data_IF_778535050118
#
_entry.id   IF_778535050118
#
_cell.length_a   1.000
_cell.length_b   1.000
_cell.length_c   1.000
_cell.angle_alpha   90.00
_cell.angle_beta   90.00
_cell.angle_gamma   90.00
#
_symmetry.space_group_name_H-M   'P 1'
#
loop_
_entity.id
_entity.type
_entity.pdbx_description
1 polymer ?
#
# COMPACT_ATOMS: atom_id res chain seq x y z
N UNK A 1 -40.54 -49.35 -5.84
CA UNK A 1 -39.70 -48.73 -6.44
C UNK A 1 -39.23 -47.63 -6.75
N UNK A 2 -40.15 -46.55 -6.26
CA UNK A 2 -39.72 -45.25 -5.92
C UNK A 2 -38.56 -44.83 -4.95
N UNK A 3 -39.06 -45.51 -4.19
CA UNK A 3 -37.85 -45.06 -2.48
C UNK A 3 -36.19 -45.56 -3.26
N UNK A 4 -36.30 -46.05 -3.75
CA UNK A 4 -34.79 -47.05 -4.45
C UNK A 4 -34.56 -45.83 -5.25
N UNK A 5 -35.02 -45.48 -6.26
CA UNK A 5 -34.69 -44.54 -7.20
C UNK A 5 -34.47 -43.32 -6.71
N UNK A 6 -35.05 -42.59 -5.57
CA UNK A 6 -34.19 -41.41 -5.09
C UNK A 6 -33.75 -41.41 -4.28
N UNK A 7 -33.43 -42.75 -3.53
CA UNK A 7 -31.89 -42.05 -2.93
C UNK A 7 -30.70 -42.65 -3.72
N UNK A 8 -30.66 -42.75 -5.08
CA UNK A 8 -29.57 -42.53 -5.93
C UNK A 8 -29.73 -41.04 -6.57
N UNK A 9 -30.53 -40.73 -6.45
CA UNK A 9 -30.64 -39.17 -6.67
C UNK A 9 -30.05 -38.79 -6.08
N UNK A 10 -30.47 -38.56 -4.76
CA UNK A 10 -29.94 -37.67 -3.75
C UNK A 10 -28.36 -37.73 -3.28
N UNK A 11 -28.30 -39.41 -3.48
CA UNK A 11 -26.40 -39.75 -2.98
C UNK A 11 -25.35 -39.02 -4.43
N UNK A 12 -26.03 -39.04 -5.91
CA UNK A 12 -25.65 -37.98 -7.00
C UNK A 12 -25.40 -36.80 -6.71
N UNK A 13 -26.67 -36.39 -6.14
CA UNK A 13 -26.67 -34.69 -5.76
C UNK A 13 -25.55 -34.61 -4.73
N UNK A 14 -25.42 -35.45 -3.98
CA UNK A 14 -24.68 -34.85 -2.42
C UNK A 14 -23.11 -35.06 -2.66
N UNK A 15 -22.87 -35.90 -3.74
CA UNK A 15 -21.63 -36.36 -4.42
C UNK A 15 -21.29 -34.73 -5.34
N UNK A 16 -22.11 -34.30 -6.10
CA UNK A 16 -22.29 -32.65 -7.00
C UNK A 16 -21.49 -32.36 -5.83
N UNK A 17 -22.02 -31.22 -4.53
CA UNK A 17 -21.93 -30.50 -3.73
C UNK A 17 -20.69 -31.11 -3.29
N UNK A 18 -20.44 -31.97 -3.01
CA UNK A 18 -19.50 -32.43 -2.35
C UNK A 18 -17.68 -31.85 -3.01
N UNK A 19 -17.82 -31.92 -4.49
CA UNK A 19 -16.77 -31.86 -5.22
C UNK A 19 -16.91 -30.65 -5.66
N UNK A 20 -18.18 -29.56 -5.91
CA UNK A 20 -18.82 -28.25 -5.96
C UNK A 20 -17.99 -27.89 -4.21
N UNK A 21 -18.16 -27.99 -3.17
CA UNK A 21 -17.23 -27.21 -1.87
C UNK A 21 -15.83 -27.65 -2.31
N UNK A 22 -15.36 -28.76 -2.70
CA UNK A 22 -14.04 -29.03 -3.13
C UNK A 22 -13.18 -28.18 -3.80
N UNK A 23 -14.05 -27.97 -5.06
CA UNK A 23 -13.42 -26.76 -6.17
C UNK A 23 -13.20 -25.57 -5.98
N UNK A 24 -14.01 -25.15 -4.65
CA UNK A 24 -13.84 -23.92 -3.90
C UNK A 24 -12.53 -23.73 -3.33
N UNK A 25 -11.39 -24.11 -4.32
CA UNK A 25 -10.39 -23.31 -3.97
C UNK A 25 -10.20 -21.62 -3.43
N UNK A 26 -9.92 -21.65 -1.73
CA UNK A 26 -10.30 -20.57 -1.03
C UNK A 26 -8.92 -19.44 -1.22
N UNK A 27 -8.84 -19.02 -2.65
CA UNK A 27 -8.20 -18.23 -2.70
C UNK A 27 -7.74 -16.65 -2.14
N UNK A 28 -9.17 -16.35 -0.78
CA UNK A 28 -8.93 -15.75 0.14
C UNK A 28 -7.99 -15.73 0.67
N UNK A 29 -7.49 -17.03 1.42
CA UNK A 29 -6.32 -17.31 2.53
C UNK A 29 -4.98 -17.05 1.93
N UNK A 30 -4.54 -17.13 0.31
CA UNK A 30 -3.45 -16.65 0.00
C UNK A 30 -3.00 -15.44 -0.20
N UNK A 31 -4.40 -14.38 -0.50
CA UNK A 31 -4.13 -13.38 -0.39
C UNK A 31 -3.96 -12.51 0.99
N UNK A 32 -4.26 -13.05 1.88
CA UNK A 32 -4.62 -12.56 3.58
C UNK A 32 -3.45 -12.99 4.28
N UNK A 33 -2.89 -14.03 3.91
CA UNK A 33 -0.65 -14.94 3.97
C UNK A 33 -0.32 -13.50 3.64
N UNK A 34 -0.30 -13.60 2.51
CA UNK A 34 0.78 -11.95 1.70
C UNK A 34 0.47 -10.76 1.96
N UNK A 35 -0.80 -10.57 2.44
CA UNK A 35 -0.97 -9.24 2.49
C UNK A 35 -0.60 -8.75 4.42
N UNK A 36 -0.76 -10.32 5.18
CA UNK A 36 -0.44 -10.07 6.37
C UNK A 36 1.23 -9.57 6.59
N UNK A 37 1.96 -10.32 5.99
CA UNK A 37 3.61 -10.36 5.66
C UNK A 37 3.82 -9.32 5.08
N UNK A 38 3.32 -8.38 4.06
CA UNK A 38 3.35 -7.33 3.80
C UNK A 38 3.19 -6.41 4.81
N UNK A 39 1.82 -5.86 5.44
CA UNK A 39 1.72 -5.53 6.68
C UNK A 39 2.94 -5.24 8.00
N UNK A 40 3.01 -6.96 8.17
CA UNK A 40 4.23 -7.01 8.65
C UNK A 40 5.66 -6.27 8.48
N UNK A 41 5.99 -6.47 7.21
CA UNK A 41 7.01 -5.55 7.24
C UNK A 41 6.42 -4.01 6.81
N UNK A 42 5.63 -3.88 6.57
CA UNK A 42 5.71 -2.69 6.62
C UNK A 42 5.30 -1.90 7.98
N UNK A 43 4.72 -2.46 9.08
CA UNK A 43 4.74 -2.25 10.32
C UNK A 43 6.38 -2.54 11.01
N UNK A 44 7.04 -3.12 10.69
CA UNK A 44 7.99 -3.61 11.37
C UNK A 44 9.27 -2.46 10.97
N UNK A 45 9.60 -1.98 9.37
CA UNK A 45 10.47 -1.49 9.05
C UNK A 45 9.45 0.13 9.27
N UNK A 46 8.13 0.47 9.87
CA UNK A 46 8.34 1.84 9.70
C UNK A 46 8.28 1.75 11.61
N UNK A 47 8.19 0.80 12.62
CA UNK A 47 8.83 0.86 13.84
C UNK A 47 10.01 0.92 14.23
N UNK A 48 10.74 0.27 12.87
CA UNK A 48 12.56 0.27 12.88
C UNK A 48 13.16 1.60 12.91
N UNK A 49 12.46 2.48 11.66
CA UNK A 49 12.21 3.57 10.98
C UNK A 49 12.36 4.57 12.22
N UNK A 50 11.14 4.83 12.73
CA UNK A 50 10.66 5.79 13.64
C UNK A 50 11.44 5.44 14.92
N UNK A 51 11.91 4.12 15.43
CA UNK A 51 12.31 3.77 16.69
C UNK A 51 14.63 4.28 16.34
N UNK A 52 14.73 4.21 15.57
CA UNK A 52 16.09 4.56 15.16
C UNK A 52 16.01 6.49 14.86
N UNK A 53 14.54 6.64 14.66
CA UNK A 53 15.03 8.40 14.44
C UNK A 53 14.94 8.62 15.53
N UNK A 54 13.81 8.39 16.40
CA UNK A 54 13.41 8.71 17.72
C UNK A 54 14.70 8.92 18.68
N UNK A 55 15.71 7.36 18.66
CA UNK A 55 16.54 7.29 19.17
C UNK A 55 18.20 8.38 18.64
N UNK A 56 18.01 8.84 17.14
CA UNK A 56 18.92 9.74 16.80
C UNK A 56 18.51 11.00 17.76
N UNK A 57 17.30 11.48 17.38
CA UNK A 57 16.69 12.32 18.16
C UNK A 57 16.85 12.64 19.50
N UNK A 58 16.50 11.80 20.14
CA UNK A 58 16.93 11.75 21.46
C UNK A 58 18.28 12.10 21.89
N UNK A 59 19.37 11.25 21.09
CA UNK A 59 20.38 11.06 21.42
C UNK A 59 21.79 12.78 21.03
N UNK A 60 20.78 13.39 20.35
CA UNK A 60 21.09 14.84 19.41
C UNK A 60 20.46 15.89 20.66
N UNK A 61 19.18 15.91 20.85
CA UNK A 61 18.54 16.66 21.98
C UNK A 61 19.09 16.29 23.68
N UNK A 62 19.41 15.12 24.05
CA UNK A 62 20.00 15.16 25.32
C UNK A 62 21.70 15.48 25.13
N UNK A 63 22.32 15.53 24.19
CA UNK A 63 23.87 15.94 24.31
C UNK A 63 24.23 16.87 23.48
N UNK A 64 23.44 17.63 23.13
CA UNK A 64 23.84 19.38 22.69
C UNK A 64 23.01 20.01 23.40
N UNK A 65 23.53 20.66 24.56
CA UNK A 65 22.98 21.73 25.44
C UNK A 65 23.21 22.93 25.12
N UNK A 66 23.08 23.91 24.31
CA UNK A 66 23.31 25.12 23.41
C UNK A 66 22.62 25.86 22.82
N UNK A 67 21.97 26.62 23.10
CA UNK A 67 20.78 26.97 21.94
C UNK A 67 21.02 28.07 21.45
N UNK A 68 21.73 27.54 20.01
CA UNK A 68 21.66 29.00 18.64
C UNK A 68 20.54 29.07 17.88
N UNK A 69 20.55 29.76 17.13
CA UNK A 69 19.74 29.95 15.85
C UNK A 69 19.86 29.23 15.01
N UNK A 70 21.49 28.58 14.70
CA UNK A 70 21.43 27.61 13.18
C UNK A 70 20.81 25.80 14.19
N UNK A 71 20.77 25.82 15.37
CA UNK A 71 19.89 24.65 15.60
C UNK A 71 18.64 24.63 15.22
N UNK A 72 17.80 25.70 15.86
CA UNK A 72 16.51 25.87 15.02
C UNK A 72 15.64 25.23 14.00
N UNK A 73 17.24 25.92 12.97
CA UNK A 73 17.05 25.46 11.46
C UNK A 73 17.10 24.25 11.34
N UNK A 74 17.92 23.65 11.99
CA UNK A 74 18.71 21.83 11.68
C UNK A 74 17.11 21.27 12.27
N UNK A 75 17.15 21.43 13.20
CA UNK A 75 15.60 20.83 14.35
C UNK A 75 14.65 20.78 13.31
N UNK A 76 13.98 22.22 12.60
CA UNK A 76 12.82 22.10 12.03
C UNK A 76 12.87 21.47 10.05
N UNK A 77 14.16 21.37 9.63
CA UNK A 77 14.71 20.60 8.34
C UNK A 77 14.64 19.11 8.33
N UNK A 78 14.96 18.63 10.31
CA UNK A 78 14.74 17.34 10.25
C UNK A 78 13.20 17.10 10.34
N UNK A 79 12.85 17.88 11.16
CA UNK A 79 11.14 17.61 11.42
C UNK A 79 10.07 17.21 10.33
N UNK A 80 10.71 18.27 8.79
CA UNK A 80 9.83 18.34 7.86
C UNK A 80 10.44 16.91 7.02
N UNK A 81 11.75 16.32 7.55
CA UNK A 81 12.29 15.20 6.58
C UNK A 81 11.22 14.07 6.82
N UNK A 82 11.06 14.14 8.77
CA UNK A 82 10.24 12.93 9.45
C UNK A 82 8.44 13.09 8.54
N UNK A 83 8.26 14.27 8.53
CA UNK A 83 6.73 14.37 7.82
C UNK A 83 6.95 13.91 6.58
N UNK A 84 7.85 14.03 5.66
CA UNK A 84 7.61 13.61 4.16
C UNK A 84 7.43 12.26 4.40
N UNK A 85 8.55 11.46 4.91
CA UNK A 85 8.51 10.20 5.50
C UNK A 85 7.02 9.28 5.68
N UNK A 86 6.36 9.75 6.62
CA UNK A 86 5.37 9.93 7.48
C UNK A 86 3.83 9.80 6.10
N UNK A 87 3.74 10.66 5.59
CA UNK A 87 2.97 10.98 4.24
C UNK A 87 3.07 10.08 3.05
N UNK A 88 4.51 9.74 2.92
CA UNK A 88 4.42 8.47 1.60
C UNK A 88 4.51 7.03 2.38
N UNK A 89 4.34 6.94 3.95
CA UNK A 89 3.83 5.58 4.25
C UNK A 89 2.18 5.42 4.50
N UNK A 90 1.56 6.79 5.26
CA UNK A 90 0.41 7.06 5.06
C UNK A 90 -0.55 6.72 3.44
N UNK A 91 0.16 7.57 2.80
CA UNK A 91 -0.19 7.44 0.89
C UNK A 91 -0.41 5.52 0.38
N UNK A 92 0.50 5.34 0.66
CA UNK A 92 1.03 3.77 0.13
C UNK A 92 0.05 2.69 1.46
N UNK A 93 -0.37 3.03 2.63
CA UNK A 93 -1.41 1.84 3.15
C UNK A 93 -2.84 2.20 2.38
N UNK A 94 -3.45 3.77 2.77
CA UNK A 94 -4.57 4.15 1.89
C UNK A 94 -4.87 3.04 0.58
N UNK A 95 -3.64 3.23 -0.37
CA UNK A 95 -4.00 2.72 -1.28
C UNK A 95 -3.57 1.00 -1.30
N UNK A 96 -3.03 0.49 -0.30
CA UNK A 96 -3.39 -0.79 -0.29
C UNK A 96 -5.06 -1.37 0.38
N UNK A 97 -5.37 -0.05 1.33
CA UNK A 97 -6.23 -0.10 1.66
C UNK A 97 -7.86 -0.62 0.67
N UNK A 98 -8.14 0.29 -0.33
CA UNK A 98 -8.48 0.45 -1.48
C UNK A 98 -8.37 -0.96 -2.41
N UNK A 99 -7.27 -1.46 -2.84
CA UNK A 99 -6.97 -2.51 -3.39
C UNK A 99 -7.43 -3.89 -2.53
N UNK A 100 -7.45 -3.70 -1.36
CA UNK A 100 -8.41 -5.05 -0.68
C UNK A 100 -9.59 -5.10 -0.63
N UNK A 101 -10.11 -3.86 -0.46
CA UNK A 101 -11.46 -3.51 -0.92
C UNK A 101 -12.02 -3.97 -2.09
N UNK A 102 -11.49 -3.52 -3.28
CA UNK A 102 -11.37 -4.47 -4.36
C UNK A 102 -11.50 -5.93 -4.13
N UNK A 103 -10.61 -6.20 -4.03
CA UNK A 103 -10.49 -7.88 -3.95
C UNK A 103 -11.83 -8.46 -3.27
N UNK A 104 -12.37 -7.78 -2.38
CA UNK A 104 -13.20 -8.67 -1.42
C UNK A 104 -14.73 -7.89 -2.03
N UNK A 105 -14.95 -7.36 -2.70
CA UNK A 105 -16.38 -6.39 -3.66
C UNK A 105 -16.46 -7.66 -5.42
N UNK A 106 -14.83 -7.72 -5.39
CA UNK A 106 -14.94 -8.02 -7.10
C UNK A 106 -14.45 -9.35 -7.09
N UNK A 107 -15.13 -10.58 -7.14
CA UNK A 107 -14.50 -12.34 -7.10
C UNK A 107 -14.39 -12.38 -8.49
N UNK A 108 -14.14 -11.16 -9.26
CA UNK A 108 -13.65 -11.86 -10.69
C UNK A 108 -12.07 -12.19 -10.88
N UNK A 109 -12.28 -13.37 -12.06
CA UNK A 109 -10.49 -13.46 -12.06
C UNK A 109 -9.93 -12.75 -12.94
N UNK A 110 -10.16 -11.61 -13.36
CA UNK A 110 -9.26 -10.32 -13.78
C UNK A 110 -8.93 -9.45 -12.87
N UNK A 111 -9.95 -9.52 -11.66
CA UNK A 111 -9.99 -8.26 -11.06
C UNK A 111 -8.26 -8.95 -10.46
N UNK A 112 -8.83 -9.98 -9.46
CA UNK A 112 -7.87 -10.78 -9.08
C UNK A 112 -6.37 -10.67 -9.01
N UNK A 113 -6.44 -11.03 -10.47
CA UNK A 113 -4.86 -10.92 -11.12
C UNK A 113 -4.70 -9.11 -11.34
N UNK A 114 -5.54 -8.30 -11.91
CA UNK A 114 -4.63 -7.04 -11.45
C UNK A 114 -4.69 -6.45 -10.45
N UNK A 115 -5.52 -6.72 -9.37
CA UNK A 115 -5.21 -6.41 -7.92
C UNK A 115 -3.97 -6.88 -7.37
N UNK A 116 -3.85 -8.45 -7.64
CA UNK A 116 -2.15 -9.11 -7.04
C UNK A 116 -0.92 -8.19 -7.60
N UNK A 117 -1.18 -7.93 -9.06
CA UNK A 117 -0.09 -7.04 -9.92
C UNK A 117 -0.10 -5.50 -9.41
N UNK A 118 -1.16 -5.13 -8.85
CA UNK A 118 -1.62 -3.69 -8.28
C UNK A 118 -0.66 -3.86 -7.03
N UNK A 119 -0.73 -5.06 -6.09
CA UNK A 119 -0.35 -4.68 -4.95
C UNK A 119 1.45 -5.26 -4.82
N UNK A 120 1.67 -6.24 -5.68
CA UNK A 120 3.12 -6.64 -6.40
C UNK A 120 3.58 -5.29 -6.91
N UNK A 121 3.09 -4.39 -7.72
CA UNK A 121 3.96 -2.82 -7.54
C UNK A 121 3.94 -1.83 -6.96
N UNK A 122 2.75 -1.67 -5.41
CA UNK A 122 2.91 -0.94 -4.76
C UNK A 122 4.08 -1.57 -4.03
N UNK A 123 4.16 -2.99 -3.56
CA UNK A 123 5.00 -3.69 -3.10
C UNK A 123 6.54 -2.85 -3.08
N UNK A 124 6.79 -3.34 -4.44
CA UNK A 124 8.60 -2.95 -4.81
C UNK A 124 8.71 -1.41 -4.67
N UNK A 125 7.73 -0.64 -4.89
CA UNK A 125 7.73 0.76 -4.98
C UNK A 125 8.35 1.47 -3.35
N UNK A 126 7.21 0.70 -2.59
CA UNK A 126 7.74 1.02 -1.01
C UNK A 126 9.22 0.36 -0.80
N UNK A 127 9.69 -0.58 -1.09
CA UNK A 127 10.70 -0.97 -0.64
C UNK A 127 11.51 0.11 -1.32
N UNK A 128 11.59 -0.14 -2.89
CA UNK A 128 12.49 1.34 -3.31
C UNK A 128 12.86 2.47 -2.58
N UNK A 129 11.35 3.17 -2.07
CA UNK A 129 11.28 4.14 -0.91
C UNK A 129 12.52 3.92 -0.19
N UNK A 130 11.90 2.67 0.81
CA UNK A 130 12.56 2.59 1.82
C UNK A 130 14.41 2.71 1.89
N UNK A 131 14.73 2.08 0.92
CA UNK A 131 16.16 2.02 0.62
C UNK A 131 16.29 3.30 -0.10
N UNK A 132 16.22 3.90 -0.40
CA UNK A 132 16.43 5.27 -1.31
C UNK A 132 16.33 6.57 -0.42
N UNK A 133 15.26 7.08 0.23
CA UNK A 133 15.47 8.13 1.10
C UNK A 133 16.38 7.81 2.31
N UNK A 134 16.65 6.98 2.76
CA UNK A 134 18.18 7.10 3.62
C UNK A 134 19.14 7.29 2.92
N UNK A 135 19.22 7.01 1.39
CA UNK A 135 20.38 7.18 0.93
C UNK A 135 20.85 8.39 -0.52
N UNK A 136 19.59 9.32 -0.38
CA UNK A 136 19.85 9.82 -1.15
C UNK A 136 20.87 11.16 -0.94
N UNK A 137 21.35 11.06 0.53
CA UNK A 137 23.08 12.17 0.44
C UNK A 137 23.71 11.13 1.18
N UNK A 138 24.83 11.14 0.44
CA UNK A 138 26.33 10.32 1.33
C UNK A 138 27.30 11.07 1.92
N UNK A 139 27.30 11.35 3.12
CA UNK A 139 26.96 11.03 3.99
C UNK A 139 25.74 11.82 4.36
N UNK A 140 24.54 10.96 4.80
CA UNK A 140 23.10 11.45 5.30
C UNK A 140 23.04 12.55 6.06
N UNK A 141 23.98 13.01 6.97
CA UNK A 141 24.01 14.31 7.62
C UNK A 141 24.04 15.61 7.17
N UNK A 142 24.94 15.36 5.80
CA UNK A 142 25.06 16.49 5.17
C UNK A 142 23.59 17.07 4.64
N UNK A 143 22.22 16.58 4.88
CA UNK A 143 21.05 16.99 4.63
C UNK A 143 20.55 18.00 5.25
N UNK A 144 21.18 18.02 6.73
CA UNK A 144 20.38 18.91 7.77
C UNK A 144 21.96 19.92 8.09
N UNK A 145 22.76 19.37 8.14
CA UNK A 145 24.39 19.90 8.16
C UNK A 145 25.01 20.58 7.58
N UNK A 146 24.51 21.53 6.77
CA UNK A 146 25.52 22.20 5.41
C UNK A 146 26.89 22.09 5.45
N UNK A 147 27.79 22.20 7.33
CA UNK A 147 28.87 22.08 7.46
C UNK A 147 29.73 20.96 6.80
N UNK A 148 28.88 19.63 7.07
CA UNK A 148 29.39 18.41 6.22
C UNK A 148 29.50 18.56 4.62
N UNK A 149 30.56 18.68 4.12
CA UNK A 149 31.05 18.29 2.69
C UNK A 149 30.09 16.34 2.41
N UNK A 150 29.21 16.43 2.17
CA UNK A 150 28.31 15.49 1.10
C UNK A 150 27.90 15.63 -0.19
N UNK A 151 27.78 14.70 -0.98
CA UNK A 151 27.19 14.66 -2.46
C UNK A 151 26.12 14.39 -2.20
N UNK A 152 24.89 14.91 -2.32
CA UNK A 152 23.47 14.84 -2.13
C UNK A 152 22.86 14.97 -3.96
N UNK A 153 21.58 13.71 -4.13
CA UNK A 153 21.06 13.97 -5.07
C UNK A 153 20.20 15.49 -5.20
N UNK A 154 19.78 15.70 -6.34
CA UNK A 154 18.90 16.80 -6.44
C UNK A 154 17.67 16.15 -5.35
N UNK A 155 17.23 16.99 -4.36
CA UNK A 155 16.18 17.12 -3.60
C UNK A 155 15.05 16.89 -4.29
N UNK A 156 14.67 18.52 -4.46
CA UNK A 156 13.27 18.34 -5.46
C UNK A 156 13.42 17.91 -6.94
N UNK A 157 14.20 17.08 -7.58
CA UNK A 157 14.00 16.26 -8.58
C UNK A 157 13.63 14.60 -8.39
N UNK A 158 14.20 14.70 -7.15
CA UNK A 158 13.68 13.16 -6.27
C UNK A 158 12.60 13.69 -5.70
N UNK A 159 11.78 14.23 -5.19
CA UNK A 159 10.95 14.50 -4.70
C UNK A 159 9.86 14.86 -5.95
N UNK A 160 9.86 15.71 -6.96
CA UNK A 160 9.16 15.63 -8.03
C UNK A 160 8.75 14.50 -8.58
N UNK A 161 9.66 13.35 -8.74
CA UNK A 161 9.85 12.12 -9.16
C UNK A 161 9.09 11.29 -8.54
N UNK A 162 9.10 11.44 -6.65
CA UNK A 162 8.28 10.46 -6.11
C UNK A 162 6.95 11.03 -6.18
N UNK A 163 5.93 12.08 -6.30
CA UNK A 163 4.97 12.60 -6.26
C UNK A 163 4.28 12.35 -7.87
N UNK A 164 5.38 12.20 -8.92
CA UNK A 164 4.63 11.78 -10.34
C UNK A 164 4.39 10.47 -10.62
N UNK A 165 5.36 9.39 -9.69
CA UNK A 165 4.61 8.04 -9.81
C UNK A 165 3.32 7.87 -8.63
N UNK A 166 3.46 8.58 -7.48
CA UNK A 166 2.24 8.43 -6.68
C UNK A 166 1.18 8.87 -7.44
N UNK A 167 1.09 10.02 -7.98
CA UNK A 167 -0.12 10.31 -9.03
C UNK A 167 -0.50 9.69 -9.81
N UNK A 168 0.77 8.95 -10.80
CA UNK A 168 0.28 7.98 -11.90
C UNK A 168 0.04 6.74 -11.04
N UNK A 169 0.40 6.25 -10.12
CA UNK A 169 -0.22 5.08 -9.43
C UNK A 169 -2.17 5.26 -8.77
N UNK A 170 -2.25 6.41 -8.41
CA UNK A 170 -3.55 6.89 -8.18
C UNK A 170 -4.64 7.00 -9.31
N UNK A 171 -3.96 7.06 -10.69
CA UNK A 171 -4.92 7.00 -11.85
C UNK A 171 -5.11 5.56 -11.99
N UNK A 172 -3.56 4.75 -11.93
CA UNK A 172 -4.17 3.07 -12.33
C UNK A 172 -5.01 2.67 -11.44
N UNK A 173 -5.07 2.91 -10.39
CA UNK A 173 -5.90 2.34 -9.26
C UNK A 173 -7.49 3.27 -9.92
N UNK A 174 -7.35 3.99 -10.27
CA UNK A 174 -9.43 4.52 -10.86
C UNK A 174 -9.59 4.27 -12.05
N UNK A 175 -8.59 3.53 -12.69
CA UNK A 175 -8.41 2.56 -13.85
C UNK A 175 -9.09 1.71 -13.79
N UNK A 176 -8.20 1.09 -12.54
CA UNK A 176 -9.20 -0.16 -12.30
C UNK A 176 -10.51 -0.77 -12.05
N UNK A 177 -11.25 0.27 -11.77
CA UNK A 177 -13.08 -0.38 -11.62
C UNK A 177 -13.80 -0.48 -12.97
N UNK A 178 -13.25 0.52 -13.86
CA UNK A 178 -14.28 0.83 -14.80
C UNK A 178 -14.09 -0.34 -15.86
N UNK A 179 -13.57 -1.35 -16.66
CA UNK A 179 -13.42 -2.58 -17.03
C UNK A 179 -14.38 -3.55 -16.10
N UNK A 180 -14.56 -3.62 -15.18
CA UNK A 180 -15.51 -4.32 -14.01
C UNK A 180 -16.74 -3.99 -14.27
N UNK A 181 -17.42 -2.97 -13.57
CA UNK A 181 -18.49 -2.14 -13.96
C UNK A 181 -18.94 -1.85 -15.24
N UNK A 182 -18.22 -2.43 -16.48
CA UNK A 182 -18.70 -2.74 -17.72
C UNK A 182 -19.25 -3.77 -18.11
N UNK A 183 -18.09 -4.92 -17.62
CA UNK A 183 -18.23 -6.40 -17.47
C UNK A 183 -19.13 -6.94 -16.70
N UNK A 184 -19.60 -6.15 -15.75
CA UNK A 184 -21.02 -6.72 -14.50
C UNK A 184 -22.56 -6.01 -14.78
N UNK A 185 -23.58 -6.91 -15.25
CA UNK A 185 -24.78 -6.85 -15.52
C UNK A 185 -25.64 -5.74 -14.06
N UNK A 186 -25.18 -4.75 -13.78
CA UNK A 186 -25.58 -4.39 -12.43
C UNK A 186 -26.73 -2.98 -12.99
N UNK A 187 -27.76 -3.20 -12.37
CA UNK A 187 -28.25 -2.30 -12.55
C UNK A 187 -27.55 -0.20 -12.44
N UNK A 188 -28.16 0.59 -13.64
CA UNK A 188 -27.42 1.45 -13.77
C UNK A 188 -27.57 2.46 -12.74
N UNK A 189 -28.35 2.13 -11.69
CA UNK A 189 -28.11 3.56 -10.34
C UNK A 189 -27.17 2.96 -9.37
N UNK A 190 -26.79 1.35 -9.54
CA UNK A 190 -25.77 1.23 -8.62
C UNK A 190 -24.58 1.48 -9.18
N UNK A 191 -24.63 1.11 -10.51
CA UNK A 191 -23.53 1.71 -11.44
C UNK A 191 -22.66 2.82 -11.31
N UNK A 192 -23.38 4.32 -10.81
CA UNK A 192 -23.49 5.36 -10.61
C UNK A 192 -23.10 5.58 -9.27
N UNK A 193 -23.62 5.29 -8.58
CA UNK A 193 -23.34 5.37 -6.41
C UNK A 193 -21.79 4.67 -6.68
N UNK A 194 -21.43 3.91 -7.28
CA UNK A 194 -20.29 3.25 -6.99
C UNK A 194 -18.98 4.00 -7.46
N UNK A 195 -19.17 4.82 -8.86
CA UNK A 195 -18.20 5.59 -9.58
C UNK A 195 -18.54 6.73 -8.44
N UNK A 196 -19.21 7.66 -8.34
CA UNK A 196 -19.34 8.53 -7.46
C UNK A 196 -18.73 8.36 -5.82
N UNK A 197 -18.72 7.52 -5.22
CA UNK A 197 -17.91 6.67 -4.18
C UNK A 197 -16.82 6.50 -4.27
N UNK A 198 -16.23 6.35 -5.56
CA UNK A 198 -14.65 6.28 -6.15
C UNK A 198 -14.20 7.92 -6.76
N UNK A 199 -15.22 8.28 -7.19
CA UNK A 199 -14.66 9.92 -7.26
C UNK A 199 -14.75 10.96 -6.07
N UNK A 200 -15.35 10.32 -4.73
CA UNK A 200 -15.13 11.39 -3.88
C UNK A 200 -13.69 11.22 -2.83
N UNK A 201 -13.19 10.03 -3.31
CA UNK A 201 -12.04 9.64 -2.59
C UNK A 201 -11.06 10.32 -3.76
N UNK A 202 -10.67 11.31 -4.39
CA UNK A 202 -10.21 12.15 -5.13
C UNK A 202 -9.66 13.43 -4.92
N UNK A 203 -10.73 13.77 -3.95
CA UNK A 203 -11.04 15.40 -3.06
C UNK A 203 -9.97 15.24 -2.15
#
# INVERSE_FOLDING_TARGET
MTASVYRRELAAIQEVQRQAAASVVDHSRDGESRFSEILAILVVGSVLSTTAVALRAFTRIKMLRTFGLDDVIMVFAQSFYVSIVLYNIATTIVKLSILLQYRRIFANDLMQKLTTWGLAFMSAWTVMLCFLLPMMCVPVEAFWDKAVKGRCIDLLASWYTMAAVNIVADFVMFSLPIPVINSLQLPQRQKRMLLFVFGLGFV
#
